data_IF_254876853064
#
_entry.id   IF_254876853064
#
_cell.length_a   1.000
_cell.length_b   1.000
_cell.length_c   1.000
_cell.angle_alpha   90.00
_cell.angle_beta   90.00
_cell.angle_gamma   90.00
#
_symmetry.space_group_name_H-M   'P 1'
#
loop_
_entity.id
_entity.type
_entity.pdbx_description
1 polymer ?
#
# COMPACT_ATOMS: atom_id res chain seq x y z
N UNK A 1 123.90 18.03 -20.10
CA UNK A 1 123.30 18.35 -21.46
C UNK A 1 122.14 17.46 -21.95
N UNK A 2 121.64 17.85 -22.96
CA UNK A 2 120.09 17.17 -23.52
C UNK A 2 120.28 15.42 -24.29
N UNK A 3 119.52 15.15 -24.41
CA UNK A 3 119.42 14.25 -25.91
C UNK A 3 118.17 13.79 -25.86
N UNK A 4 117.20 13.87 -26.71
CA UNK A 4 116.35 12.86 -27.26
C UNK A 4 115.73 11.58 -27.11
N UNK A 5 114.86 10.82 -26.85
CA UNK A 5 113.80 9.90 -27.45
C UNK A 5 113.27 9.94 -26.95
N UNK A 6 112.00 9.80 -28.05
CA UNK A 6 110.92 10.12 -28.96
C UNK A 6 110.40 8.35 -29.04
N UNK A 7 108.68 8.12 -29.20
CA UNK A 7 107.92 7.22 -28.23
C UNK A 7 107.20 6.28 -29.31
N UNK A 8 107.26 4.85 -28.47
CA UNK A 8 106.28 3.83 -28.68
C UNK A 8 107.12 2.44 -28.17
N UNK A 9 106.44 2.57 -27.18
CA UNK A 9 105.78 1.16 -25.95
C UNK A 9 104.83 0.99 -26.25
N UNK A 10 104.19 0.13 -27.32
CA UNK A 10 103.03 -1.10 -27.29
C UNK A 10 103.33 -1.66 -26.37
N UNK A 11 102.47 -2.02 -25.17
CA UNK A 11 102.64 -2.53 -24.05
C UNK A 11 101.51 -3.72 -24.62
N UNK A 12 102.89 -5.23 -24.79
CA UNK A 12 101.79 -6.37 -25.34
C UNK A 12 100.89 -6.61 -23.95
N UNK A 13 99.43 -6.90 -24.51
CA UNK A 13 98.96 -7.27 -23.21
C UNK A 13 98.96 -8.41 -22.89
N UNK A 14 99.61 -8.90 -21.43
CA UNK A 14 99.58 -10.57 -21.41
C UNK A 14 98.27 -10.82 -21.38
N UNK A 15 99.09 -12.86 -22.21
CA UNK A 15 97.37 -13.38 -22.56
C UNK A 15 97.04 -14.01 -21.46
N UNK A 16 97.82 -13.68 -19.93
CA UNK A 16 96.98 -13.68 -18.78
C UNK A 16 96.01 -13.20 -18.39
N UNK A 17 96.01 -11.77 -18.83
CA UNK A 17 94.65 -11.10 -18.70
C UNK A 17 93.29 -11.06 -19.12
N UNK A 18 93.71 -11.77 -20.13
CA UNK A 18 92.65 -12.23 -21.17
C UNK A 18 91.10 -13.37 -20.46
N UNK A 19 92.18 -14.38 -19.72
CA UNK A 19 91.60 -15.86 -19.55
C UNK A 19 91.33 -15.46 -17.90
N UNK A 20 91.74 -14.64 -17.24
CA UNK A 20 90.97 -13.98 -15.62
C UNK A 20 89.60 -13.29 -16.04
N UNK A 21 89.68 -12.10 -17.09
CA UNK A 21 88.75 -11.76 -17.61
C UNK A 21 87.17 -12.30 -17.77
N UNK A 22 87.86 -13.33 -18.73
CA UNK A 22 86.81 -14.41 -19.19
C UNK A 22 86.13 -15.78 -17.99
N UNK A 23 86.68 -15.65 -17.07
CA UNK A 23 86.78 -16.50 -15.82
C UNK A 23 85.94 -15.78 -15.11
N UNK A 24 86.35 -14.40 -14.95
CA UNK A 24 85.30 -13.24 -14.10
C UNK A 24 83.94 -13.18 -14.08
N UNK A 25 83.72 -12.98 -16.11
CA UNK A 25 82.43 -13.14 -16.20
C UNK A 25 81.28 -14.20 -16.17
N UNK A 26 81.87 -14.95 -16.26
CA UNK A 26 81.89 -16.48 -16.04
C UNK A 26 80.99 -16.71 -14.57
N UNK A 27 81.69 -16.15 -14.25
CA UNK A 27 81.47 -16.17 -12.04
C UNK A 27 80.34 -15.31 -12.20
N UNK A 28 80.63 -13.48 -12.12
CA UNK A 28 80.11 -12.58 -12.14
C UNK A 28 78.59 -12.23 -12.55
N UNK A 29 78.87 -12.90 -13.65
CA UNK A 29 77.42 -12.81 -14.86
C UNK A 29 75.82 -13.79 -13.93
N UNK A 30 76.70 -14.98 -13.76
CA UNK A 30 75.54 -15.95 -13.08
C UNK A 30 74.70 -15.29 -11.15
N UNK A 31 75.93 -14.88 -10.63
CA UNK A 31 75.86 -14.53 -9.15
C UNK A 31 75.36 -13.12 -9.07
N UNK A 32 75.29 -12.17 -10.53
CA UNK A 32 74.44 -10.98 -10.53
C UNK A 32 72.98 -11.50 -10.54
N UNK A 33 72.71 -12.39 -12.01
CA UNK A 33 71.50 -12.79 -11.91
C UNK A 33 70.79 -13.69 -10.99
N UNK A 34 71.85 -14.37 -9.85
CA UNK A 34 71.31 -14.43 -8.87
C UNK A 34 70.49 -13.62 -7.71
N UNK A 35 71.85 -12.65 -7.87
CA UNK A 35 71.16 -11.10 -7.10
C UNK A 35 70.09 -10.57 -6.90
N UNK A 36 69.69 -10.20 -8.74
CA UNK A 36 68.59 -10.28 -9.24
C UNK A 36 67.10 -10.57 -9.17
N UNK A 37 67.74 -11.84 -9.06
CA UNK A 37 66.10 -12.73 -8.88
C UNK A 37 66.08 -12.93 -7.57
N UNK A 38 67.17 -12.70 -6.36
CA UNK A 38 66.81 -12.73 -5.15
C UNK A 38 66.22 -11.74 -4.28
N UNK A 39 66.14 -10.18 -5.57
CA UNK A 39 65.70 -9.15 -4.99
C UNK A 39 64.83 -9.12 -5.50
N UNK A 40 64.02 -9.58 -6.93
CA UNK A 40 63.27 -9.72 -7.06
C UNK A 40 62.07 -10.69 -6.61
N UNK A 41 62.43 -12.15 -5.80
CA UNK A 41 61.32 -12.69 -4.86
C UNK A 41 61.42 -11.62 -3.07
N UNK A 42 62.58 -11.19 -2.80
CA UNK A 42 62.14 -10.23 -1.85
C UNK A 42 60.85 -8.94 -1.84
N UNK A 43 61.13 -8.11 -2.81
CA UNK A 43 60.50 -7.22 -3.30
C UNK A 43 59.04 -7.83 -3.93
N UNK A 44 58.93 -9.10 -4.32
CA UNK A 44 57.58 -9.79 -4.47
C UNK A 44 57.33 -10.10 -3.28
N UNK A 45 57.55 -10.98 -2.29
CA UNK A 45 57.62 -10.96 -1.13
C UNK A 45 56.97 -9.77 0.23
N UNK A 46 57.29 -8.53 -0.52
CA UNK A 46 57.33 -7.46 0.62
C UNK A 46 56.26 -6.51 0.00
N UNK A 47 55.93 -6.51 -1.45
CA UNK A 47 54.96 -5.92 -2.16
C UNK A 47 53.43 -6.83 -2.34
N UNK A 48 53.76 -7.74 -1.83
CA UNK A 48 52.75 -9.11 -1.77
C UNK A 48 52.06 -9.00 -0.11
N UNK A 49 52.71 -9.02 0.64
CA UNK A 49 52.34 -8.23 2.32
C UNK A 49 51.26 -7.03 2.45
N UNK A 50 52.00 -5.85 1.65
CA UNK A 50 51.81 -4.64 1.57
C UNK A 50 50.60 -4.81 1.00
N UNK A 51 49.53 -4.99 -0.50
CA UNK A 51 49.01 -5.07 -0.38
C UNK A 51 47.69 -6.39 0.07
N UNK A 52 47.91 -7.47 1.18
CA UNK A 52 47.17 -7.74 1.85
C UNK A 52 46.50 -7.03 3.00
N UNK A 53 47.48 -6.68 3.26
CA UNK A 53 47.22 -5.63 4.45
C UNK A 53 46.46 -4.24 3.96
N UNK A 54 46.64 -4.08 3.03
CA UNK A 54 45.67 -2.60 2.05
C UNK A 54 44.45 -3.37 1.84
N UNK A 55 44.50 -4.47 1.42
CA UNK A 55 43.08 -5.27 1.03
C UNK A 55 42.04 -5.97 2.13
N UNK A 56 42.98 -6.48 3.35
CA UNK A 56 41.93 -6.29 4.71
C UNK A 56 41.89 -4.79 5.47
N UNK A 57 42.72 -4.11 5.55
CA UNK A 57 42.11 -2.73 5.70
C UNK A 57 40.66 -2.36 4.79
N UNK A 58 40.81 -2.10 3.37
CA UNK A 58 39.65 -1.81 2.50
C UNK A 58 38.50 -2.51 2.77
N UNK A 59 38.86 -3.86 3.24
CA UNK A 59 38.04 -4.92 3.40
C UNK A 59 37.26 -4.87 4.72
N UNK A 60 37.35 -4.30 5.73
CA UNK A 60 37.27 -3.77 6.65
C UNK A 60 36.47 -2.75 7.17
N UNK A 61 36.41 -2.07 6.47
CA UNK A 61 35.68 -0.12 6.03
C UNK A 61 34.64 -0.45 5.26
N UNK A 62 34.10 -1.61 4.16
CA UNK A 62 33.12 -1.75 3.81
C UNK A 62 32.07 -1.71 4.90
N UNK A 63 31.11 -0.68 4.63
CA UNK A 63 30.10 -0.19 5.73
C UNK A 63 28.95 -1.85 5.56
N UNK A 64 28.56 -2.43 6.98
CA UNK A 64 27.75 -3.31 7.53
C UNK A 64 26.89 -2.13 8.14
N UNK A 65 25.56 -2.51 7.29
CA UNK A 65 24.43 -1.29 7.48
C UNK A 65 23.57 -2.11 8.78
N UNK A 66 23.17 -1.79 9.65
CA UNK A 66 22.32 -2.54 10.53
C UNK A 66 20.96 -2.92 10.05
N UNK A 67 20.61 -4.60 10.68
CA UNK A 67 19.38 -4.91 9.95
C UNK A 67 18.18 -3.70 10.60
N UNK A 68 18.26 -3.30 11.73
CA UNK A 68 17.57 -2.21 12.19
C UNK A 68 17.41 -0.73 11.11
N UNK A 69 18.68 -0.34 10.96
CA UNK A 69 18.72 0.89 9.33
C UNK A 69 17.96 0.37 8.53
N UNK A 70 18.26 -0.75 7.84
CA UNK A 70 17.38 -1.40 6.61
C UNK A 70 16.19 -1.61 6.95
N UNK A 71 15.42 -1.96 8.00
CA UNK A 71 14.21 -1.87 8.66
C UNK A 71 13.37 -0.12 8.34
N UNK A 72 14.59 0.57 9.15
CA UNK A 72 13.78 2.52 9.32
C UNK A 72 13.66 2.55 7.67
N UNK A 73 14.69 2.53 7.07
CA UNK A 73 14.73 2.75 5.47
C UNK A 73 13.85 1.88 4.72
N UNK A 74 13.44 1.00 4.90
CA UNK A 74 12.24 0.54 4.13
C UNK A 74 11.26 0.53 4.54
N UNK A 75 10.64 1.13 5.73
CA UNK A 75 9.73 1.73 6.16
C UNK A 75 9.24 3.58 6.00
N UNK A 76 10.67 4.35 5.83
CA UNK A 76 11.14 5.55 4.94
C UNK A 76 10.03 5.22 3.13
N UNK A 77 11.26 4.65 3.07
CA UNK A 77 11.02 4.01 1.36
C UNK A 77 9.19 3.92 1.28
N UNK A 78 8.64 3.46 2.04
CA UNK A 78 7.38 2.77 2.00
C UNK A 78 6.29 3.99 2.51
N UNK A 79 6.67 4.41 2.78
CA UNK A 79 6.45 6.02 3.36
C UNK A 79 5.14 5.32 4.79
N UNK A 80 5.77 4.20 5.56
CA UNK A 80 5.31 4.18 6.58
C UNK A 80 5.46 4.70 8.21
N UNK A 81 5.21 4.77 9.12
CA UNK A 81 5.72 5.04 10.54
C UNK A 81 6.42 3.59 10.90
N UNK A 82 7.49 4.09 11.81
CA UNK A 82 8.00 2.04 12.21
C UNK A 82 7.81 2.59 13.91
N UNK A 83 7.74 1.28 14.04
CA UNK A 83 7.53 0.31 13.97
C UNK A 83 6.28 -0.40 12.76
N UNK A 84 5.93 -0.90 12.46
CA UNK A 84 4.69 -1.44 11.34
C UNK A 84 4.25 -2.87 11.92
N UNK A 85 3.53 -2.16 12.72
CA UNK A 85 2.73 -3.60 13.50
C UNK A 85 1.70 -4.51 12.07
N UNK A 86 1.20 -5.91 12.54
CA UNK A 86 0.68 -6.59 11.91
C UNK A 86 -0.70 -6.29 12.08
N UNK A 87 -1.42 -6.28 11.01
CA UNK A 87 -3.17 -6.33 11.07
C UNK A 87 -3.98 -6.74 12.49
N UNK A 88 -4.71 -6.25 13.31
CA UNK A 88 -5.17 -6.47 14.46
C UNK A 88 -6.64 -7.52 14.24
N UNK A 89 -6.81 -7.60 13.38
CA UNK A 89 -8.09 -7.88 12.26
C UNK A 89 -7.65 -9.06 11.04
N UNK A 90 -8.22 -9.68 10.77
CA UNK A 90 -8.12 -10.66 9.63
C UNK A 90 -9.53 -9.96 8.83
N UNK A 91 -8.97 -10.12 7.48
CA UNK A 91 -10.00 -9.95 6.54
C UNK A 91 -10.99 -10.43 6.58
N UNK A 92 -11.67 -11.44 6.89
CA UNK A 92 -13.52 -12.27 7.36
C UNK A 92 -13.66 -11.67 8.29
N UNK A 93 -12.78 -11.21 9.59
CA UNK A 93 -13.06 -10.87 10.94
C UNK A 93 -13.67 -9.19 10.06
N UNK A 94 -12.88 -8.68 9.64
CA UNK A 94 -13.32 -6.97 8.98
C UNK A 94 -14.40 -6.98 8.70
N UNK A 95 -14.86 -8.03 7.26
CA UNK A 95 -16.09 -8.33 6.04
C UNK A 95 -17.23 -8.62 7.41
N UNK A 96 -17.08 -9.39 8.45
CA UNK A 96 -17.91 -9.87 9.64
C UNK A 96 -18.64 -8.84 10.28
N UNK A 97 -17.61 -7.96 10.88
CA UNK A 97 -18.29 -6.84 11.77
C UNK A 97 -18.67 -5.96 11.00
N UNK A 98 -18.42 -5.62 9.89
CA UNK A 98 -18.43 -4.43 8.80
C UNK A 98 -20.34 -4.43 8.69
N UNK A 99 -20.64 -5.81 8.40
CA UNK A 99 -21.95 -6.36 7.73
C UNK A 99 -22.71 -6.48 9.40
N UNK A 100 -22.69 -6.81 10.00
CA UNK A 100 -23.24 -7.08 11.70
C UNK A 100 -23.26 -5.22 12.03
N UNK A 101 -22.78 -4.56 11.84
CA UNK A 101 -22.14 -2.98 12.46
C UNK A 101 -23.78 -3.04 11.41
N UNK A 102 -23.76 -2.23 10.36
CA UNK A 102 -24.11 -2.33 9.08
C UNK A 102 -25.48 -2.31 9.23
N UNK A 103 -26.09 -4.06 9.55
CA UNK A 103 -26.92 -4.37 9.80
C UNK A 103 -28.10 -3.95 10.90
N UNK A 104 -27.27 -3.53 12.24
CA UNK A 104 -27.24 -3.14 13.43
C UNK A 104 -28.44 -1.51 13.11
N UNK A 105 -27.37 -1.02 12.18
CA UNK A 105 -28.03 0.57 11.88
C UNK A 105 -28.62 0.50 11.22
N UNK A 106 -28.46 -0.58 9.93
CA UNK A 106 -30.13 -0.43 9.10
C UNK A 106 -31.49 -1.09 10.14
N UNK A 107 -31.30 -1.94 11.06
CA UNK A 107 -32.02 -2.44 11.85
C UNK A 107 -32.66 -1.37 12.88
N UNK A 108 -31.80 -0.68 13.60
CA UNK A 108 -32.32 0.55 14.16
C UNK A 108 -32.85 1.61 13.71
N UNK A 109 -32.43 1.84 12.23
CA UNK A 109 -33.23 2.50 11.29
C UNK A 109 -34.55 2.73 10.72
N UNK A 110 -34.77 1.32 9.98
CA UNK A 110 -35.78 0.71 9.66
C UNK A 110 -36.11 -0.08 10.15
N UNK A 111 -36.65 0.03 11.42
CA UNK A 111 -37.87 -0.61 11.97
C UNK A 111 -39.08 -0.66 11.61
N UNK A 112 -40.08 -2.00 13.05
CA UNK A 112 -41.37 -2.16 12.53
C UNK A 112 -41.65 -0.96 12.82
N UNK A 113 -41.84 -0.30 13.87
CA UNK A 113 -42.17 0.82 14.84
C UNK A 113 -42.27 2.07 13.79
N UNK A 114 -41.30 2.36 13.33
CA UNK A 114 -40.92 3.46 11.71
C UNK A 114 -41.98 3.18 10.93
N UNK A 115 -42.18 2.33 10.42
CA UNK A 115 -43.12 1.74 8.97
C UNK A 115 -44.64 1.70 9.64
N UNK A 116 -44.88 1.22 11.10
CA UNK A 116 -45.98 0.79 11.18
C UNK A 116 -46.63 2.86 11.33
N UNK A 117 -45.79 3.35 12.00
CA UNK A 117 -46.23 5.00 11.85
C UNK A 117 -46.77 5.31 10.99
N UNK A 118 -45.57 4.67 9.86
CA UNK A 118 -45.93 5.20 8.35
C UNK A 118 -47.22 5.23 7.74
N UNK A 119 -47.44 3.79 7.74
CA UNK A 119 -48.83 3.30 8.03
C UNK A 119 -50.35 3.48 8.42
N UNK A 120 -49.99 4.11 9.90
CA UNK A 120 -51.06 4.57 10.62
C UNK A 120 -51.54 6.51 10.30
N UNK A 121 -50.32 6.77 9.70
CA UNK A 121 -50.32 8.18 9.02
C UNK A 121 -51.38 7.98 8.07
N UNK A 122 -51.16 6.89 6.84
CA UNK A 122 -51.59 6.95 5.46
C UNK A 122 -53.26 6.61 5.79
N UNK A 123 -53.24 5.75 7.24
CA UNK A 123 -54.79 5.31 7.66
C UNK A 123 -55.77 6.73 7.65
N UNK A 124 -54.76 7.63 8.44
CA UNK A 124 -55.59 8.40 8.84
C UNK A 124 -55.60 9.70 7.64
N UNK A 125 -54.72 10.11 6.74
CA UNK A 125 -54.78 10.66 6.21
C UNK A 125 -55.99 10.27 4.69
N UNK A 126 -55.85 9.12 4.66
CA UNK A 126 -57.60 8.59 3.76
C UNK A 126 -58.39 8.39 4.15
N UNK A 127 -58.83 8.52 5.33
CA UNK A 127 -60.30 8.06 5.57
C UNK A 127 -61.53 9.22 4.98
N UNK A 128 -62.44 8.47 5.23
CA UNK A 128 -63.72 8.86 4.88
C UNK A 128 -64.30 10.02 5.43
N UNK A 129 -64.92 11.26 5.35
CA UNK A 129 -65.09 12.10 5.98
C UNK A 129 -66.12 11.38 6.92
N UNK A 130 -66.50 11.81 8.20
CA UNK A 130 -67.65 11.71 9.55
C UNK A 130 -68.66 12.55 9.11
N UNK A 131 -69.87 12.50 9.31
CA UNK A 131 -70.89 13.26 9.13
C UNK A 131 -70.46 14.69 10.51
N UNK A 132 -71.01 16.00 9.93
CA UNK A 132 -70.29 16.68 10.75
C UNK A 132 -69.22 17.39 10.75
N UNK A 133 -68.24 16.50 10.19
CA UNK A 133 -66.53 16.65 9.63
C UNK A 133 -66.56 18.41 8.72
N UNK A 134 -65.70 18.94 8.83
CA UNK A 134 -65.42 20.50 8.25
C UNK A 134 -64.25 19.13 7.08
N UNK A 135 -64.92 19.66 5.71
CA UNK A 135 -64.69 18.94 4.33
C UNK A 135 -64.05 20.79 3.31
N UNK A 136 -62.99 20.17 3.06
CA UNK A 136 -62.13 20.97 1.85
C UNK A 136 -61.90 20.52 0.34
N UNK A 137 -62.65 20.29 -0.51
CA UNK A 137 -62.43 19.79 -1.79
C UNK A 137 -62.94 20.82 -2.93
N UNK A 138 -62.08 20.03 -4.20
CA UNK A 138 -62.51 20.32 -5.57
C UNK A 138 -63.11 20.11 -6.34
N UNK A 139 -64.20 21.06 -6.80
CA UNK A 139 -65.21 20.72 -8.34
C UNK A 139 -64.83 21.19 -9.11
N UNK A 140 -65.09 20.34 -10.43
CA UNK A 140 -65.17 20.89 -11.86
C UNK A 140 -66.15 21.82 -12.14
N UNK A 141 -67.28 21.95 -11.70
CA UNK A 141 -67.54 23.15 -11.74
C UNK A 141 -68.46 24.19 -10.78
N UNK A 142 -67.00 24.23 -10.23
CA UNK A 142 -66.82 25.69 -9.34
C UNK A 142 -65.17 26.43 -9.58
N UNK A 143 -65.24 27.25 -9.61
CA UNK A 143 -63.56 28.05 -9.83
C UNK A 143 -63.11 28.41 -8.14
N UNK A 144 -62.87 27.02 -7.54
CA UNK A 144 -61.77 27.24 -6.33
C UNK A 144 -62.53 25.86 -5.08
N UNK A 145 -61.50 26.08 -4.43
CA UNK A 145 -62.12 24.64 -3.20
C UNK A 145 -63.42 25.08 -2.41
N UNK A 146 -64.33 23.94 -2.33
CA UNK A 146 -65.26 24.20 -1.74
C UNK A 146 -65.00 23.96 -0.43
N UNK A 147 -65.48 24.54 0.75
CA UNK A 147 -65.34 24.09 2.08
C UNK A 147 -67.05 24.04 2.79
N UNK A 148 -66.72 23.10 3.78
CA UNK A 148 -68.15 22.89 4.51
C UNK A 148 -68.16 21.99 5.28
N UNK A 149 -69.52 22.04 6.32
CA UNK A 149 -69.83 20.49 6.89
C UNK A 149 -70.24 19.26 6.31
N UNK A 150 -69.57 18.14 6.36
CA UNK A 150 -69.83 16.83 5.62
C UNK A 150 -71.70 16.69 6.43
N UNK A 151 -72.82 16.58 5.29
CA UNK A 151 -73.70 15.90 6.20
C UNK A 151 -73.81 14.74 5.80
N UNK A 152 -73.42 13.92 4.78
CA UNK A 152 -73.72 12.76 4.35
C UNK A 152 -73.66 12.68 2.73
N UNK A 153 -74.35 11.31 2.29
CA UNK A 153 -74.52 11.12 0.91
C UNK A 153 -76.19 10.94 0.91
N UNK A 154 -76.64 11.31 -0.30
CA UNK A 154 -77.70 11.17 -0.62
C UNK A 154 -77.77 10.64 -1.96
N UNK A 155 -77.94 9.72 -2.39
CA UNK A 155 -77.53 8.64 -3.35
C UNK A 155 -76.01 9.21 -4.36
N UNK A 156 -75.95 9.48 -5.63
CA UNK A 156 -75.14 10.00 -6.12
C UNK A 156 -74.33 11.60 -5.51
N UNK A 157 -75.01 12.37 -4.57
CA UNK A 157 -75.47 13.30 -4.13
C UNK A 157 -74.31 13.64 -3.00
N UNK A 158 -73.46 14.23 -2.48
CA UNK A 158 -72.69 14.90 -1.37
C UNK A 158 -73.21 15.79 -1.04
N UNK A 159 -73.75 16.24 0.16
CA UNK A 159 -74.37 17.27 1.20
C UNK A 159 -73.00 17.57 1.65
N UNK A 160 -73.02 18.78 1.67
CA UNK A 160 -72.12 19.93 2.56
C UNK A 160 -72.73 21.23 2.67
N UNK A 161 -73.05 21.50 3.75
CA UNK A 161 -73.83 22.62 4.52
C UNK A 161 -75.15 22.52 3.92
N UNK A 162 -75.78 23.34 2.89
CA UNK A 162 -77.11 23.48 2.31
C UNK A 162 -76.59 23.44 0.71
N UNK A 163 -75.38 22.90 0.22
CA UNK A 163 -75.52 22.68 -1.16
C UNK A 163 -75.15 20.92 -1.18
N UNK A 164 -75.72 20.86 -2.40
CA UNK A 164 -75.94 19.57 -3.03
C UNK A 164 -74.36 19.33 -4.34
N UNK A 165 -73.72 18.50 -3.96
CA UNK A 165 -72.58 18.13 -4.91
C UNK A 165 -72.80 16.79 -5.69
N UNK A 166 -72.28 16.56 -6.98
CA UNK A 166 -72.61 15.47 -7.96
C UNK A 166 -71.43 14.45 -7.73
N UNK A 167 -71.35 13.31 -6.99
CA UNK A 167 -69.88 13.07 -6.67
C UNK A 167 -68.80 12.89 -8.33
N UNK A 168 -69.81 12.77 -9.97
CA UNK A 168 -69.34 13.03 -10.73
C UNK A 168 -68.29 14.43 -10.76
N UNK A 169 -69.18 15.40 -10.40
CA UNK A 169 -68.27 17.11 -10.64
C UNK A 169 -67.48 16.96 -9.21
N UNK A 170 -66.55 15.83 -8.49
CA UNK A 170 -65.83 16.37 -7.57
C UNK A 170 -64.46 15.62 -8.37
N UNK A 171 -63.60 16.42 -8.66
CA UNK A 171 -62.22 15.96 -8.62
C UNK A 171 -61.76 14.67 -8.08
N UNK A 172 -61.43 13.51 -8.98
CA UNK A 172 -61.23 12.41 -8.77
C UNK A 172 -60.16 11.93 -7.07
N UNK A 173 -58.91 13.18 -7.11
CA UNK A 173 -58.00 13.10 -5.73
C UNK A 173 -58.83 13.46 -4.51
N UNK A 174 -60.26 14.20 -4.30
CA UNK A 174 -60.98 14.38 -3.23
C UNK A 174 -61.68 13.33 -2.87
N UNK A 175 -62.24 12.30 -3.82
CA UNK A 175 -63.43 11.17 -4.11
C UNK A 175 -63.16 10.22 -2.50
N UNK A 176 -62.30 10.38 -2.26
CA UNK A 176 -61.73 9.45 -1.12
C UNK A 176 -62.84 9.76 0.40
N UNK A 177 -62.77 11.35 0.54
CA UNK A 177 -63.32 12.16 1.73
C UNK A 177 -64.89 11.68 1.58
N UNK A 178 -65.62 10.85 0.72
CA UNK A 178 -66.87 10.94 0.16
C UNK A 178 -67.40 9.30 0.71
N UNK A 179 -66.45 8.62 -0.06
CA UNK A 179 -66.73 6.68 -0.51
C UNK A 179 -65.45 6.17 0.26
N UNK A 180 -65.87 5.21 0.71
CA UNK A 180 -65.10 4.14 1.59
C UNK A 180 -64.58 3.45 0.48
N UNK A 181 -64.92 3.29 -0.47
CA UNK A 181 -64.36 2.26 -1.82
C UNK A 181 -62.88 2.97 -1.85
N UNK A 182 -63.03 4.31 -2.39
CA UNK A 182 -62.14 5.16 -2.75
C UNK A 182 -61.05 5.56 -1.99
N UNK A 183 -61.64 5.60 -0.59
CA UNK A 183 -60.76 5.95 0.92
C UNK A 183 -59.94 4.50 1.21
N UNK A 184 -60.54 3.50 0.50
CA UNK A 184 -59.54 2.26 1.16
C UNK A 184 -58.86 1.66 0.17
N UNK A 185 -59.11 2.27 -1.11
CA UNK A 185 -58.35 2.40 -2.45
C UNK A 185 -57.01 3.15 -2.58
N UNK A 186 -57.36 4.04 -2.06
CA UNK A 186 -56.12 5.37 -1.76
C UNK A 186 -54.93 4.48 -0.35
N UNK A 187 -55.96 4.52 0.66
CA UNK A 187 -55.21 4.36 1.50
C UNK A 187 -54.21 2.40 1.31
N UNK A 188 -54.71 1.66 0.79
CA UNK A 188 -53.84 0.57 0.20
C UNK A 188 -53.00 1.18 -0.79
N UNK A 189 -53.26 1.91 -1.42
CA UNK A 189 -52.25 2.29 -2.48
C UNK A 189 -51.19 3.25 -1.73
N UNK A 190 -51.48 4.06 -0.91
CA UNK A 190 -50.26 4.32 -0.13
C UNK A 190 -49.22 3.86 0.86
N UNK A 191 -49.84 2.86 1.37
CA UNK A 191 -49.40 1.29 2.05
C UNK A 191 -48.37 0.97 1.40
N UNK A 192 -48.81 0.20 -0.43
CA UNK A 192 -48.13 -0.56 -1.13
C UNK A 192 -46.99 0.45 -1.40
N UNK A 193 -47.15 1.35 -1.45
CA UNK A 193 -45.81 2.38 -2.02
C UNK A 193 -45.08 3.08 -1.05
N UNK A 194 -45.32 3.24 0.53
CA UNK A 194 -44.83 2.79 1.47
C UNK A 194 -43.73 1.73 1.91
N UNK A 195 -44.09 0.79 1.68
CA UNK A 195 -43.83 -0.59 1.62
C UNK A 195 -43.00 -1.44 0.82
N UNK A 196 -42.88 -0.61 -0.17
CA UNK A 196 -42.36 -0.48 -1.27
C UNK A 196 -40.96 0.12 -1.51
N UNK A 197 -41.42 1.35 -0.72
CA UNK A 197 -39.92 2.75 -0.61
C UNK A 197 -39.25 1.48 0.08
N UNK A 198 -39.38 1.16 1.53
CA UNK A 198 -39.16 1.16 2.65
C UNK A 198 -37.96 0.44 2.42
N UNK A 199 -38.28 -1.12 1.85
CA UNK A 199 -37.36 -2.18 1.55
C UNK A 199 -36.45 -1.82 0.73
N UNK A 200 -36.19 -0.42 -0.35
CA UNK A 200 -35.67 -0.22 -1.44
C UNK A 200 -34.61 0.33 -0.94
N UNK A 201 -35.15 1.41 0.38
CA UNK A 201 -34.46 2.72 1.19
C UNK A 201 -33.36 1.66 1.93
N UNK A 202 -34.13 0.61 2.55
CA UNK A 202 -33.09 -0.27 3.56
C UNK A 202 -32.25 -1.04 2.86
N UNK A 203 -32.19 -1.13 1.56
CA UNK A 203 -31.35 -2.39 1.31
C UNK A 203 -30.05 -1.26 0.74
N UNK A 204 -30.37 -0.35 -0.13
CA UNK A 204 -29.62 1.00 -0.20
C UNK A 204 -28.32 1.35 1.12
N UNK A 205 -29.19 1.97 2.03
CA UNK A 205 -29.05 2.11 3.10
C UNK A 205 -28.13 1.69 4.09
N UNK A 206 -28.25 0.15 3.57
CA UNK A 206 -27.15 -1.20 4.30
C UNK A 206 -26.03 -1.14 3.63
N UNK A 207 -26.52 -1.18 1.83
CA UNK A 207 -24.92 -0.90 0.91
C UNK A 207 -23.99 -0.04 0.92
N UNK A 208 -24.68 1.12 1.02
CA UNK A 208 -24.27 2.25 1.79
C UNK A 208 -22.58 2.35 2.76
N UNK A 209 -23.62 2.22 3.82
CA UNK A 209 -23.04 1.88 5.10
C UNK A 209 -22.19 0.69 5.62
N UNK A 210 -22.30 -0.90 5.14
CA UNK A 210 -21.72 -1.58 4.90
C UNK A 210 -20.29 -1.34 4.27
N UNK A 211 -20.03 -0.37 2.67
CA UNK A 211 -19.23 -0.12 2.12
C UNK A 211 -18.00 0.74 3.02
N UNK A 212 -18.77 1.98 3.67
CA UNK A 212 -18.15 2.79 4.06
C UNK A 212 -17.67 2.23 5.90
N UNK A 213 -18.18 1.58 6.26
CA UNK A 213 -17.48 0.96 7.57
C UNK A 213 -17.04 -0.60 7.27
N UNK A 214 -16.51 -1.29 6.44
CA UNK A 214 -16.06 -2.11 5.63
C UNK A 214 -14.22 -1.04 5.92
N UNK A 215 -14.34 -0.09 4.88
CA UNK A 215 -13.28 0.66 4.36
C UNK A 215 -12.63 1.59 5.84
N UNK A 216 -13.53 2.17 6.93
CA UNK A 216 -12.91 2.42 8.06
C UNK A 216 -12.25 1.33 8.64
N UNK A 217 -12.54 0.08 9.19
CA UNK A 217 -12.45 -0.83 9.67
C UNK A 217 -11.25 -1.46 8.99
N UNK A 218 -10.60 -1.71 7.55
CA UNK A 218 -9.54 -1.96 7.09
C UNK A 218 -8.35 -1.20 7.05
N UNK A 219 -8.89 -0.25 7.56
CA UNK A 219 -8.01 1.38 7.42
C UNK A 219 -7.65 1.23 9.19
N UNK A 220 -8.55 1.15 9.91
CA UNK A 220 -7.65 1.32 11.32
C UNK A 220 -7.26 -0.50 12.14
N UNK A 221 -7.76 -1.17 11.12
CA UNK A 221 -6.96 -2.54 11.17
C UNK A 221 -5.75 -2.89 10.70
N UNK A 222 -5.17 -1.78 9.92
CA UNK A 222 -3.43 -1.66 9.33
C UNK A 222 -3.74 -2.46 7.95
N UNK A 223 -4.67 -2.36 7.18
CA UNK A 223 -4.63 -2.42 5.67
C UNK A 223 -5.06 -1.28 4.92
N UNK A 224 -4.22 -1.19 3.38
CA UNK A 224 -4.15 -0.04 2.34
C UNK A 224 -4.42 -0.39 1.23
N UNK A 225 -5.74 -0.05 0.43
CA UNK A 225 -6.14 -0.58 -0.50
C UNK A 225 -5.01 -0.41 -1.63
N UNK A 226 -4.96 -1.21 -2.33
CA UNK A 226 -3.70 -1.08 -3.75
C UNK A 226 -4.18 -0.84 -4.87
N UNK A 227 -3.55 -0.07 -5.19
CA UNK A 227 -4.38 0.66 -6.96
C UNK A 227 -4.82 -0.73 -7.67
N UNK A 228 -4.57 -1.93 -7.56
CA UNK A 228 -6.06 -2.94 -8.03
C UNK A 228 -7.11 -2.87 -7.56
N UNK A 229 -7.17 -2.37 -6.78
CA UNK A 229 -8.55 -2.49 -5.61
C UNK A 229 -8.72 -3.33 -4.23
N UNK A 230 -7.57 -3.84 -4.07
CA UNK A 230 -7.50 -5.34 -3.49
C UNK A 230 -7.20 -4.40 -1.68
N UNK A 231 -7.48 -4.94 -1.07
CA UNK A 231 -6.93 -4.54 0.60
C UNK A 231 -5.68 -5.25 0.49
N UNK A 232 -4.13 -4.46 1.00
CA UNK A 232 -2.95 -5.50 1.49
C UNK A 232 -2.79 -5.35 2.93
N UNK A 233 -2.20 -5.69 3.64
CA UNK A 233 -1.35 -6.01 5.05
C UNK A 233 -0.26 -4.48 4.94
N UNK A 234 -0.46 -3.53 5.93
CA UNK A 234 0.82 -2.89 5.97
C UNK A 234 2.04 -3.46 6.01
N UNK A 235 2.05 -4.26 7.22
CA UNK A 235 3.19 -5.46 7.59
C UNK A 235 3.66 -5.56 6.21
N UNK A 236 2.75 -6.67 4.99
CA UNK A 236 3.35 -6.87 4.19
C UNK A 236 3.98 -6.39 3.32
N UNK A 237 3.54 -5.43 2.94
CA UNK A 237 4.30 -4.17 2.13
C UNK A 237 5.47 -4.12 2.31
N UNK A 238 5.47 -3.63 3.69
CA UNK A 238 6.80 -3.29 4.70
C UNK A 238 7.68 -4.54 4.27
N UNK A 239 7.15 -5.78 4.56
CA UNK A 239 8.28 -6.86 4.29
C UNK A 239 8.71 -6.71 3.19
N UNK A 240 7.63 -6.85 1.76
CA UNK A 240 8.53 -6.81 0.39
C UNK A 240 9.23 -6.15 0.61
N UNK A 241 8.78 -4.72 0.77
CA UNK A 241 10.13 -3.74 0.87
C UNK A 241 11.83 -3.56 1.62
N UNK A 242 11.41 -4.19 2.55
CA UNK A 242 12.63 -4.63 3.35
C UNK A 242 13.09 -5.65 2.70
N UNK A 243 12.64 -6.70 2.44
CA UNK A 243 13.33 -8.13 2.28
C UNK A 243 13.76 -7.80 0.21
N UNK A 244 12.75 -6.71 -0.60
CA UNK A 244 14.04 -6.19 -1.31
C UNK A 244 14.99 -5.51 -1.34
N UNK A 245 15.35 -4.59 -0.33
CA UNK A 245 16.65 -3.29 0.38
C UNK A 245 16.93 -4.48 0.72
N UNK A 246 16.85 -5.31 1.56
CA UNK A 246 18.40 -6.21 2.33
C UNK A 246 18.89 -7.17 1.27
N UNK A 247 18.38 -7.50 0.23
CA UNK A 247 18.95 -8.07 -1.04
C UNK A 247 19.39 -7.44 -2.20
N UNK A 248 19.00 -5.96 -2.12
CA UNK A 248 19.91 -5.05 -3.25
C UNK A 248 21.32 -4.50 -2.30
N UNK A 249 21.28 -4.31 -0.51
CA UNK A 249 22.25 -3.91 -0.01
C UNK A 249 23.32 -5.11 0.12
N UNK A 250 22.68 -6.14 0.41
CA UNK A 250 23.57 -7.74 0.36
C UNK A 250 24.80 -7.91 -0.87
N UNK A 251 23.71 -7.62 -1.93
CA UNK A 251 24.22 -7.61 -3.74
C UNK A 251 25.47 -6.84 -3.34
N UNK A 252 25.13 -5.19 -3.63
CA UNK A 252 26.05 -4.35 -2.94
C UNK A 252 27.30 -4.31 -2.81
N UNK A 253 27.24 -4.85 -1.16
CA UNK A 253 28.50 -5.23 -0.68
C UNK A 253 29.04 -6.05 -1.57
N UNK A 254 28.45 -7.50 -1.90
CA UNK A 254 29.21 -8.67 -2.40
C UNK A 254 29.84 -8.35 -3.82
N UNK A 255 29.02 -6.74 -4.73
CA UNK A 255 30.27 -6.41 -5.55
C UNK A 255 30.83 -5.60 -5.02
N UNK A 256 31.22 -4.92 -4.26
CA UNK A 256 32.18 -4.10 -3.32
C UNK A 256 33.32 -4.55 -3.01
N UNK A 257 33.05 -5.91 -2.37
CA UNK A 257 34.07 -6.97 -1.85
C UNK A 257 34.92 -7.13 -3.38
N UNK A 258 33.97 -7.49 -4.34
CA UNK A 258 34.71 -8.10 -5.81
C UNK A 258 35.20 -6.79 -5.70
N UNK A 259 35.29 -5.55 -6.11
CA UNK A 259 35.73 -4.60 -6.98
C UNK A 259 37.27 -4.35 -5.92
N UNK A 260 37.26 -4.66 -4.46
CA UNK A 260 38.16 -4.35 -3.31
C UNK A 260 39.20 -5.57 -4.28
N UNK A 261 38.95 -6.76 -4.21
CA UNK A 261 39.55 -8.09 -4.68
C UNK A 261 40.24 -8.24 -5.49
N UNK A 262 39.83 -7.64 -6.45
CA UNK A 262 39.68 -6.94 -8.26
C UNK A 262 41.10 -5.97 -8.13
N UNK A 263 40.86 -5.23 -7.92
CA UNK A 263 41.64 -3.81 -7.60
C UNK A 263 42.79 -4.55 -6.83
N UNK A 264 43.36 -5.30 -5.85
CA UNK A 264 43.95 -5.80 -5.03
C UNK A 264 44.93 -6.91 -5.79
N UNK A 265 44.21 -7.31 -7.12
CA UNK A 265 44.66 -8.90 -7.28
C UNK A 265 46.18 -8.33 -8.50
N UNK A 266 46.95 -8.25 -7.29
CA UNK A 266 48.32 -8.09 -7.98
C UNK A 266 49.21 -9.28 -8.64
N UNK A 267 49.14 -9.59 -9.55
CA UNK A 267 49.90 -10.52 -10.53
C UNK A 267 49.49 -11.93 -11.01
N UNK A 268 47.62 -11.96 -10.77
CA UNK A 268 47.21 -13.32 -10.87
C UNK A 268 46.93 -13.89 -9.38
N UNK A 269 47.53 -13.98 -8.57
CA UNK A 269 47.07 -14.83 -7.64
C UNK A 269 47.44 -13.99 -5.95
N UNK A 270 46.05 -13.59 -5.97
CA UNK A 270 45.80 -13.21 -4.76
C UNK A 270 44.22 -14.32 -4.70
N UNK A 271 44.47 -15.30 -3.95
CA UNK A 271 43.56 -16.12 -3.52
C UNK A 271 42.87 -15.61 -1.88
N UNK A 272 42.42 -14.68 -2.11
CA UNK A 272 41.33 -14.32 -1.37
C UNK A 272 40.84 -15.58 -0.79
N UNK A 273 41.22 -16.60 -0.37
CA UNK A 273 40.39 -17.06 1.28
C UNK A 273 39.71 -16.19 1.60
N UNK A 274 38.39 -16.14 1.61
CA UNK A 274 37.79 -15.39 2.89
C UNK A 274 38.01 -16.03 4.12
N UNK A 275 38.84 -16.07 4.82
CA UNK A 275 39.27 -15.97 6.53
C UNK A 275 37.25 -16.12 7.16
N UNK A 276 36.94 -17.05 7.16
CA UNK A 276 35.68 -17.15 7.58
C UNK A 276 35.74 -16.94 9.26
N UNK A 277 35.66 -15.84 9.09
CA UNK A 277 35.05 -14.58 9.92
C UNK A 277 33.86 -13.93 10.30
N UNK A 278 32.79 -14.87 9.31
CA UNK A 278 31.63 -14.88 9.72
C UNK A 278 31.93 -15.50 11.28
N UNK A 279 32.34 -14.89 12.07
CA UNK A 279 32.71 -15.14 13.78
C UNK A 279 30.86 -15.08 13.65
N UNK A 280 30.43 -15.85 14.04
CA UNK A 280 29.03 -16.30 14.66
C UNK A 280 28.58 -15.30 15.43
N UNK A 281 27.53 -14.68 14.90
CA UNK A 281 26.22 -14.51 15.60
C UNK A 281 25.39 -15.84 15.97
N UNK A 282 26.31 -16.57 16.86
CA UNK A 282 25.92 -16.94 18.74
C UNK A 282 25.89 -16.06 18.98
N UNK A 283 25.09 -15.10 19.54
CA UNK A 283 23.91 -14.79 20.89
C UNK A 283 23.24 -13.94 20.40
#
# INVERSE_FOLDING_TARGET
>A
MANQVNPNRKKHPSPFTGILKVLSGLIIVPAALILIIYATIIYYKSAYKNEQKLLVKELSEVKIISDEEIKQEAAKSAKMEYPVKPPSKTPDQITREAHETARKLTDEKFNQKNIALQIDDAIKSFNEASVGQQVEFLSKNRSGPVKGTYKGKDGIFVLVDMDKYSMRDIYDEFKYLFDSDAATFKTQEKIKQIKGSYKVEADKFYEENWKRIEQELYAKSGYVKSDGGSWRAKSDIFNEAYASLKSQKASSRMDEIRRIAEKHKVFGFIKVEPEASIAEEKK
#
